data_IF_584880811930
#
_entry.id   IF_584880811930
#
_cell.length_a   1.000
_cell.length_b   1.000
_cell.length_c   1.000
_cell.angle_alpha   90.00
_cell.angle_beta   90.00
_cell.angle_gamma   90.00
#
_symmetry.space_group_name_H-M   'P 1'
#
loop_
_entity.id
_entity.type
_entity.pdbx_description
1 polymer ?
#
# COMPACT_ATOMS: atom_id res chain seq x y z
N UNK A 1 3.94 9.31 -4.66
CA UNK A 1 2.92 8.42 -3.05
C UNK A 1 3.42 9.28 -1.97
N UNK A 2 2.98 10.09 -1.55
CA UNK A 2 2.78 11.14 -0.23
C UNK A 2 3.33 10.12 0.61
N UNK A 3 4.50 10.79 1.16
CA UNK A 3 4.70 10.02 2.60
C UNK A 3 3.37 10.18 3.38
N UNK A 4 3.07 8.73 3.76
CA UNK A 4 1.72 9.27 5.14
C UNK A 4 2.12 10.07 6.01
N UNK A 5 3.12 10.11 7.10
CA UNK A 5 3.35 11.00 8.35
C UNK A 5 3.75 11.89 7.93
N UNK A 6 4.25 12.65 6.77
CA UNK A 6 4.60 13.99 6.46
C UNK A 6 3.45 14.41 5.92
N UNK A 7 2.27 13.90 5.33
CA UNK A 7 0.92 14.00 5.15
C UNK A 7 0.26 14.25 6.29
N UNK A 8 -0.06 13.21 6.94
CA UNK A 8 -0.05 13.54 8.53
C UNK A 8 -0.39 14.78 9.44
N UNK A 9 1.35 14.64 9.74
CA UNK A 9 2.30 16.10 9.99
C UNK A 9 1.87 16.97 9.46
N UNK A 10 1.40 17.36 8.04
CA UNK A 10 1.55 19.22 7.29
C UNK A 10 -0.26 18.90 7.93
N UNK A 11 -0.79 17.89 7.72
CA UNK A 11 -2.86 18.26 7.86
C UNK A 11 -3.04 18.22 9.24
N UNK A 12 -2.07 17.75 10.13
CA UNK A 12 -2.66 17.54 11.63
C UNK A 12 -1.29 18.34 12.42
N UNK A 13 -1.29 19.44 12.20
CA UNK A 13 -0.15 20.07 12.80
C UNK A 13 -0.35 19.96 14.62
N UNK A 14 -1.50 20.25 14.91
CA UNK A 14 -2.00 20.71 16.47
C UNK A 14 -3.00 19.91 17.13
N UNK A 15 -2.83 20.36 18.24
CA UNK A 15 -4.17 19.47 19.34
C UNK A 15 -5.69 19.91 18.88
N UNK A 16 -5.59 21.06 17.92
CA UNK A 16 -7.08 21.98 18.18
C UNK A 16 -8.30 21.71 16.76
N UNK A 17 -7.13 20.25 15.82
CA UNK A 17 -7.78 20.31 14.51
C UNK A 17 -8.79 18.46 14.91
N UNK A 18 -8.82 18.25 16.01
CA UNK A 18 -9.68 16.87 16.18
C UNK A 18 -11.46 17.01 16.27
N UNK A 19 -11.71 17.86 15.71
CA UNK A 19 -13.40 18.71 15.54
C UNK A 19 -12.80 18.77 14.39
N UNK A 20 -12.20 19.15 13.74
CA UNK A 20 -12.18 18.87 11.98
C UNK A 20 -12.30 18.02 11.29
N UNK A 21 -11.80 16.32 11.83
CA UNK A 21 -12.65 15.15 11.26
C UNK A 21 -14.03 15.16 10.97
N UNK A 22 -14.84 15.92 10.82
CA UNK A 22 -16.08 15.84 10.65
C UNK A 22 -16.36 16.76 9.11
N UNK A 23 -14.99 17.28 8.92
CA UNK A 23 -15.32 17.42 7.14
C UNK A 23 -15.48 16.88 6.23
N UNK A 24 -15.07 15.53 6.66
CA UNK A 24 -14.80 14.40 5.31
C UNK A 24 -16.40 13.91 5.25
N UNK A 25 -17.21 14.11 6.48
CA UNK A 25 -18.59 13.49 6.26
C UNK A 25 -19.52 14.17 5.56
N UNK A 26 -18.99 15.46 5.19
CA UNK A 26 -20.42 16.46 4.43
C UNK A 26 -18.95 17.12 3.49
N UNK A 27 -17.83 17.05 3.21
CA UNK A 27 -16.60 17.59 2.18
C UNK A 27 -16.83 18.55 2.15
N UNK A 28 -16.42 19.81 3.48
CA UNK A 28 -16.89 21.11 3.46
C UNK A 28 -15.54 21.65 4.02
N UNK A 29 -14.95 22.37 3.13
CA UNK A 29 -13.46 22.76 3.46
C UNK A 29 -13.52 24.53 4.35
N UNK A 30 -14.62 25.06 4.19
CA UNK A 30 -15.26 26.11 5.06
C UNK A 30 -14.39 26.69 6.48
N UNK A 31 -14.34 25.27 7.40
CA UNK A 31 -13.67 25.79 8.41
C UNK A 31 -12.33 25.72 8.41
N UNK A 32 -11.82 25.03 7.55
CA UNK A 32 -9.90 25.49 7.50
C UNK A 32 -9.65 26.17 6.88
N UNK A 33 -8.47 26.29 7.70
CA UNK A 33 -7.59 27.72 7.45
C UNK A 33 -6.00 27.38 6.90
N UNK A 34 -5.04 28.38 6.81
CA UNK A 34 -3.74 27.80 6.41
C UNK A 34 -3.43 26.74 5.58
N UNK A 35 -2.38 26.18 5.53
CA UNK A 35 -2.15 24.74 4.89
C UNK A 35 -2.57 24.03 4.42
N UNK A 36 -3.79 23.37 5.45
CA UNK A 36 -4.74 22.37 5.28
C UNK A 36 -5.92 23.16 4.46
N UNK A 37 -6.14 24.03 4.49
CA UNK A 37 -7.01 24.84 3.32
C UNK A 37 -6.55 24.75 2.18
N UNK A 38 -5.11 25.25 1.85
CA UNK A 38 -5.00 25.28 0.30
C UNK A 38 -4.82 23.87 0.01
N UNK A 39 -4.18 22.73 0.25
CA UNK A 39 -4.66 21.20 0.43
C UNK A 39 -5.95 20.96 0.36
N UNK A 40 -6.55 20.99 0.69
CA UNK A 40 -7.98 20.36 0.79
C UNK A 40 -8.45 21.25 -0.94
N UNK A 41 -8.65 22.47 -1.04
CA UNK A 41 -8.69 23.15 -2.36
C UNK A 41 -8.03 22.34 -3.44
N UNK A 42 -6.60 22.66 -3.40
CA UNK A 42 -6.22 21.58 -4.73
C UNK A 42 -6.54 20.47 -5.04
N UNK A 43 -6.92 19.41 -3.90
CA UNK A 43 -7.31 18.30 -3.83
C UNK A 43 -8.66 18.28 -4.02
N UNK A 44 -10.08 19.42 -3.83
CA UNK A 44 -11.25 19.07 -4.30
C UNK A 44 -11.21 19.59 -5.69
N UNK A 45 -10.29 20.78 -6.19
CA UNK A 45 -10.48 21.08 -7.54
C UNK A 45 -9.68 19.30 -8.44
N UNK A 46 -8.96 19.22 -8.17
CA UNK A 46 -8.49 17.74 -8.94
C UNK A 46 -9.23 16.78 -8.92
N UNK A 47 -10.17 16.46 -7.86
CA UNK A 47 -11.52 15.05 -8.06
C UNK A 47 -12.14 15.32 -8.64
N UNK A 48 -12.88 16.95 -8.39
CA UNK A 48 -13.97 17.66 -9.84
C UNK A 48 -13.44 16.96 -10.93
N UNK A 49 -11.92 18.08 -11.38
CA UNK A 49 -11.90 17.52 -12.66
C UNK A 49 -11.16 16.19 -13.05
N UNK A 50 -11.33 15.26 -12.05
CA UNK A 50 -11.34 13.48 -12.45
C UNK A 50 -12.26 13.25 -12.10
N UNK A 51 -13.90 13.90 -11.56
CA UNK A 51 -14.83 13.20 -11.92
C UNK A 51 -15.82 13.90 -13.10
N UNK A 52 -15.15 14.96 -13.43
CA UNK A 52 -16.29 15.48 -14.67
C UNK A 52 -15.66 15.25 -16.16
N UNK A 53 -13.90 14.51 -15.92
CA UNK A 53 -13.74 13.63 -17.48
C UNK A 53 -13.98 12.15 -17.08
N UNK A 54 -14.48 11.74 -16.16
CA UNK A 54 -15.36 10.20 -15.78
C UNK A 54 -16.77 10.58 -16.49
N UNK A 55 -17.57 11.35 -15.65
CA UNK A 55 -18.88 11.62 -16.52
C UNK A 55 -18.93 11.87 -17.84
N UNK A 56 -17.97 12.80 -18.48
CA UNK A 56 -18.09 12.85 -19.73
C UNK A 56 -17.69 11.46 -20.58
N UNK A 57 -16.98 10.88 -19.74
CA UNK A 57 -16.39 9.56 -21.07
C UNK A 57 -17.00 8.67 -20.60
N UNK A 58 -17.87 7.95 -19.35
CA UNK A 58 -18.24 6.56 -18.90
C UNK A 58 -20.05 7.13 -19.12
N UNK A 59 -20.47 8.52 -18.69
CA UNK A 59 -21.40 8.83 -18.41
C UNK A 59 -22.88 9.03 -17.07
N UNK A 60 -21.44 8.29 -16.10
CA UNK A 60 -21.53 7.88 -14.79
C UNK A 60 -20.69 9.05 -13.84
N UNK A 61 -21.18 9.18 -12.80
CA UNK A 61 -20.72 10.40 -11.87
C UNK A 61 -20.08 9.08 -10.62
N UNK A 62 -18.77 9.82 -10.34
CA UNK A 62 -18.29 8.85 -9.46
C UNK A 62 -17.52 10.35 -7.91
N UNK A 63 -17.87 11.53 -8.02
CA UNK A 63 -17.65 12.74 -7.05
C UNK A 63 -17.66 12.50 -5.38
N UNK A 64 -18.54 11.48 -5.29
CA UNK A 64 -19.29 11.14 -3.83
C UNK A 64 -17.91 9.68 -3.57
N UNK A 65 -18.22 8.76 -4.63
CA UNK A 65 -16.71 7.74 -4.27
C UNK A 65 -15.07 8.28 -4.31
N UNK A 66 -14.86 9.46 -4.62
CA UNK A 66 -13.46 9.94 -4.88
C UNK A 66 -13.72 11.11 -3.14
N UNK A 67 -14.53 11.56 -2.70
CA UNK A 67 -14.68 12.25 -1.84
C UNK A 67 -14.38 11.56 -0.50
N UNK A 68 -15.35 10.49 -0.65
CA UNK A 68 -15.42 9.49 0.33
C UNK A 68 -14.19 8.74 0.73
N UNK A 69 -13.04 8.33 -0.21
CA UNK A 69 -11.93 7.96 -0.06
C UNK A 69 -10.85 8.43 0.62
N UNK A 70 -11.48 10.05 0.33
CA UNK A 70 -10.30 11.07 0.59
C UNK A 70 -11.10 11.14 2.27
N UNK A 71 -11.80 11.15 2.49
CA UNK A 71 -12.47 11.05 3.74
C UNK A 71 -11.78 10.04 4.82
N UNK A 72 -11.58 9.20 4.38
CA UNK A 72 -10.90 7.47 4.80
C UNK A 72 -9.78 7.70 5.42
N UNK A 73 -9.37 8.30 4.02
CA UNK A 73 -7.92 8.61 4.54
C UNK A 73 -6.78 9.45 5.33
N UNK A 74 -7.67 10.93 5.86
CA UNK A 74 -7.93 11.47 6.56
C UNK A 74 -8.49 11.06 7.67
N UNK A 75 -9.60 10.76 8.55
CA UNK A 75 -9.55 9.55 9.36
C UNK A 75 -9.01 8.79 9.75
N UNK A 76 -7.94 8.06 9.04
CA UNK A 76 -7.26 6.93 9.27
C UNK A 76 -5.53 8.10 9.75
N UNK A 77 -5.20 8.90 9.04
CA UNK A 77 -4.23 9.76 9.43
C UNK A 77 -4.53 10.66 10.43
N UNK A 78 -5.76 10.51 11.12
CA UNK A 78 -6.07 11.38 12.45
C UNK A 78 -6.15 10.52 13.44
N UNK A 79 -6.57 9.26 12.97
CA UNK A 79 -6.32 8.44 14.16
C UNK A 79 -4.76 8.15 14.49
N UNK A 80 -3.86 7.50 13.33
CA UNK A 80 -2.78 7.53 13.62
C UNK A 80 -2.06 8.57 14.49
N UNK A 81 -2.11 9.72 14.17
CA UNK A 81 -2.18 11.32 14.94
C UNK A 81 -2.23 10.96 16.28
N UNK A 82 -3.96 10.75 16.35
CA UNK A 82 -4.23 10.52 18.39
C UNK A 82 -3.14 9.22 18.99
N UNK A 83 -3.20 8.36 18.00
CA UNK A 83 -1.97 7.30 18.92
C UNK A 83 -0.73 7.64 19.24
N UNK A 84 0.09 8.31 18.31
CA UNK A 84 1.31 9.02 18.74
C UNK A 84 1.48 9.62 19.56
N UNK A 85 0.23 11.10 19.87
CA UNK A 85 0.34 12.16 20.43
C UNK A 85 -0.30 11.37 21.93
N UNK A 86 -0.87 10.87 22.29
CA UNK A 86 -1.52 10.02 23.33
C UNK A 86 -0.81 8.80 23.82
N UNK A 87 0.27 8.25 23.07
CA UNK A 87 1.43 7.04 23.43
C UNK A 87 0.40 6.10 23.59
N UNK A 88 -1.00 5.84 23.12
CA UNK A 88 -1.85 4.77 23.06
C UNK A 88 -1.28 3.95 22.26
N UNK A 89 -0.55 2.42 22.47
CA UNK A 89 -0.73 1.47 21.84
C UNK A 89 -1.38 0.73 21.13
N UNK A 90 -2.27 0.61 19.88
CA UNK A 90 -2.90 -0.69 19.59
C UNK A 90 -2.07 -1.65 19.38
N UNK A 91 -3.28 -2.70 19.53
CA UNK A 91 -2.83 -4.01 18.79
C UNK A 91 -2.69 -4.04 17.40
N UNK A 92 -1.69 -5.35 16.25
CA UNK A 92 -1.69 -5.03 15.20
C UNK A 92 -2.51 -5.07 14.25
N UNK A 93 -3.78 -5.97 15.01
CA UNK A 93 -4.35 -5.76 13.81
C UNK A 93 -5.45 -4.55 13.62
N UNK A 94 -5.20 -3.71 15.19
CA UNK A 94 -6.18 -2.60 14.80
C UNK A 94 -5.38 -1.60 14.44
N UNK A 95 -4.12 -1.74 14.50
CA UNK A 95 -3.35 -0.89 13.82
C UNK A 95 -3.28 -1.07 11.81
N UNK A 96 -3.20 -2.37 11.94
CA UNK A 96 -3.44 -2.59 10.24
C UNK A 96 -4.82 -2.23 9.99
N UNK A 97 -5.86 -2.51 10.66
CA UNK A 97 -6.81 -2.24 10.16
C UNK A 97 -7.26 -0.34 9.78
N UNK A 98 -6.24 0.55 10.25
CA UNK A 98 -6.10 1.79 10.29
C UNK A 98 -4.93 2.53 9.04
N UNK A 99 -4.01 1.68 9.10
CA UNK A 99 -2.65 1.55 8.73
C UNK A 99 -2.66 1.22 6.89
N UNK A 100 -3.69 0.58 6.57
CA UNK A 100 -3.64 -0.14 5.01
C UNK A 100 -4.53 0.91 4.52
N UNK A 101 -5.43 1.96 5.34
CA UNK A 101 -6.18 2.70 4.49
C UNK A 101 -5.34 3.86 4.25
N UNK A 102 -4.25 4.58 5.37
CA UNK A 102 -3.46 5.47 5.67
C UNK A 102 -2.07 5.53 4.39
N UNK A 103 -1.89 4.55 4.21
CA UNK A 103 -0.76 4.15 2.88
C UNK A 103 -1.84 4.83 1.56
N UNK A 104 -2.88 5.70 1.71
CA UNK A 104 -3.29 6.61 0.73
C UNK A 104 -3.18 5.74 -0.70
N UNK A 105 -2.91 4.04 -0.68
CA UNK A 105 -3.03 3.59 -1.65
C UNK A 105 -4.13 3.32 -3.09
N UNK A 106 -4.74 3.53 -2.44
CA UNK A 106 -6.63 3.44 -2.77
C UNK A 106 -7.02 4.46 -3.93
N UNK A 107 -5.76 5.61 -3.40
CA UNK A 107 -6.27 6.91 -4.34
C UNK A 107 -6.01 6.77 -5.89
N UNK A 108 -5.54 5.32 -6.44
CA UNK A 108 -5.22 5.31 -8.14
C UNK A 108 -6.08 4.80 -8.38
N UNK A 109 -7.06 3.55 -7.59
CA UNK A 109 -7.92 2.78 -7.99
C UNK A 109 -9.20 3.76 -8.34
N UNK A 110 -9.59 4.82 -8.65
CA UNK A 110 -10.38 5.50 -9.86
C UNK A 110 -9.43 5.69 -11.21
N UNK A 111 -8.59 5.50 -11.02
CA UNK A 111 -7.71 5.17 -12.63
C UNK A 111 -8.62 3.77 -13.39
N UNK A 112 -8.80 2.94 -11.91
CA UNK A 112 -9.36 1.21 -12.75
C UNK A 112 -11.19 1.92 -13.24
N UNK A 113 -11.53 2.70 -12.71
CA UNK A 113 -12.32 3.46 -13.37
C UNK A 113 -12.88 3.63 -14.99
N UNK A 114 -11.57 4.04 -15.22
CA UNK A 114 -11.19 4.85 -16.54
C UNK A 114 -10.84 3.85 -17.47
N UNK A 115 -10.45 2.35 -16.47
CA UNK A 115 -10.06 1.23 -17.66
C UNK A 115 -11.19 0.11 -18.22
N UNK A 116 -12.12 0.15 -17.30
CA UNK A 116 -13.13 -0.73 -17.50
C UNK A 116 -14.31 -0.01 -17.40
N UNK A 117 -15.30 0.31 -18.26
CA UNK A 117 -16.77 0.84 -18.02
C UNK A 117 -17.31 0.12 -17.30
N UNK A 118 -17.28 -1.26 -16.92
CA UNK A 118 -18.34 -1.52 -16.28
C UNK A 118 -17.93 -2.44 -14.39
N UNK A 119 -16.93 -1.83 -14.13
CA UNK A 119 -16.33 -2.12 -13.29
C UNK A 119 -17.63 -1.23 -12.08
N UNK A 120 -18.45 -2.34 -11.34
CA UNK A 120 -19.50 -1.39 -10.79
C UNK A 120 -18.89 -0.53 -9.76
N UNK A 121 -19.01 0.99 -9.54
CA UNK A 121 -18.36 1.40 -8.56
C UNK A 121 -18.41 1.14 -7.30
N UNK A 122 -19.32 0.25 -6.46
CA UNK A 122 -19.50 -0.05 -5.23
C UNK A 122 -18.25 -1.09 -4.68
N UNK A 123 -17.51 -1.39 -5.86
CA UNK A 123 -16.54 -2.14 -5.50
C UNK A 123 -15.10 -1.74 -5.00
N UNK A 124 -15.56 0.10 -5.45
CA UNK A 124 -14.49 1.29 -5.04
C UNK A 124 -14.42 1.31 -3.25
N UNK A 125 -15.37 1.01 -2.49
CA UNK A 125 -15.36 1.27 -1.15
C UNK A 125 -14.50 0.35 -0.31
N UNK A 126 -13.84 0.89 0.58
CA UNK A 126 -13.30 -0.20 1.76
C UNK A 126 -13.65 -1.70 2.03
N UNK A 127 -15.10 -1.66 2.33
CA UNK A 127 -16.00 -2.57 2.70
C UNK A 127 -16.34 -3.46 2.22
N UNK A 128 -16.10 -3.01 0.35
CA UNK A 128 -16.34 -4.33 -0.59
C UNK A 128 -14.94 -4.27 -1.77
N UNK A 129 -14.20 -3.84 -0.78
CA UNK A 129 -12.81 -3.99 -1.55
C UNK A 129 -12.84 -5.59 -1.42
N UNK A 130 -12.30 -5.85 -3.02
CA UNK A 130 -11.86 -7.22 -3.43
C UNK A 130 -10.29 -7.60 -2.59
N UNK A 131 -10.10 -8.83 -2.91
CA UNK A 131 -8.90 -9.49 -2.27
C UNK A 131 -7.57 -8.62 -2.60
N UNK A 132 -7.24 -8.49 -3.82
CA UNK A 132 -6.33 -7.96 -4.64
C UNK A 132 -6.40 -6.85 -4.10
N UNK A 133 -6.83 -5.88 -3.70
CA UNK A 133 -7.03 -4.65 -3.23
C UNK A 133 -6.51 -4.41 -2.13
N UNK A 134 -6.93 -5.18 -1.10
CA UNK A 134 -6.58 -5.30 0.10
C UNK A 134 -5.12 -6.28 0.43
N UNK A 135 -4.81 -6.94 -0.01
CA UNK A 135 -3.50 -7.26 -0.34
C UNK A 135 -2.25 -6.68 -0.78
N UNK A 136 -2.86 -5.76 -1.71
CA UNK A 136 -2.03 -4.66 -2.20
C UNK A 136 -2.05 -3.84 -1.10
N UNK A 137 -2.73 -3.38 -0.07
CA UNK A 137 -2.90 -2.13 0.60
C UNK A 137 -1.65 -2.74 1.49
N UNK A 138 -2.32 -3.73 2.28
CA UNK A 138 -1.38 -4.71 3.39
C UNK A 138 0.35 -4.84 3.14
N UNK A 139 0.30 -4.96 1.80
CA UNK A 139 2.13 -5.31 0.98
C UNK A 139 2.53 -3.75 1.31
N UNK A 140 2.01 -3.26 0.64
CA UNK A 140 2.21 -1.40 0.31
C UNK A 140 2.38 -1.00 2.06
N UNK A 141 2.20 -0.97 2.89
CA UNK A 141 1.96 -0.62 4.50
C UNK A 141 3.23 -1.36 5.15
N UNK A 142 3.11 -2.53 5.68
CA UNK A 142 4.01 -3.72 5.47
C UNK A 142 5.03 -3.19 4.98
N UNK A 143 5.55 -2.96 3.51
CA UNK A 143 6.68 -2.43 3.32
C UNK A 143 7.58 -1.35 3.44
N UNK A 144 6.80 -0.24 3.78
CA UNK A 144 6.61 0.77 4.35
C UNK A 144 7.28 0.79 6.01
N UNK A 145 6.57 -0.04 6.79
CA UNK A 145 7.40 0.02 7.93
C UNK A 145 8.25 -0.82 8.51
N UNK A 146 8.67 -1.55 7.62
CA UNK A 146 10.23 -2.63 7.55
C UNK A 146 11.22 -0.98 7.09
N UNK A 147 11.08 -0.40 6.05
CA UNK A 147 12.04 0.66 5.33
C UNK A 147 12.05 1.63 6.72
N UNK A 148 11.03 1.68 7.34
CA UNK A 148 11.21 3.52 8.27
C UNK A 148 11.19 3.44 9.81
N UNK A 149 11.26 1.87 10.10
CA UNK A 149 10.89 1.50 11.55
C UNK A 149 11.48 2.05 12.70
N UNK A 150 13.06 2.43 12.34
CA UNK A 150 14.03 3.41 13.20
C UNK A 150 13.49 5.09 12.98
N UNK A 151 13.54 5.58 11.96
CA UNK A 151 12.90 6.78 11.95
C UNK A 151 11.72 6.96 12.83
N UNK A 152 10.64 6.40 12.37
CA UNK A 152 9.59 6.30 12.93
C UNK A 152 9.15 6.08 14.97
N UNK A 153 10.38 5.07 15.15
CA UNK A 153 10.77 4.70 16.88
C UNK A 153 11.05 6.41 16.90
N UNK A 154 11.87 6.82 17.06
CA UNK A 154 13.07 8.21 17.09
C UNK A 154 11.57 9.21 17.21
N UNK A 155 10.80 9.40 16.40
CA UNK A 155 9.57 9.95 16.29
C UNK A 155 8.49 9.71 17.47
N UNK A 156 8.38 8.51 17.93
CA UNK A 156 7.24 8.20 19.03
C UNK A 156 6.27 7.92 17.75
N UNK A 157 6.36 7.38 16.75
CA UNK A 157 5.35 6.78 16.17
C UNK A 157 5.50 4.72 16.04
N UNK A 158 4.31 4.41 15.42
CA UNK A 158 4.09 2.92 16.05
C UNK A 158 3.75 2.45 14.65
N UNK A 159 4.37 1.24 14.14
CA UNK A 159 4.55 0.36 13.12
C UNK A 159 4.49 -1.10 13.11
N UNK A 160 4.10 -1.66 12.15
CA UNK A 160 4.01 -3.29 12.48
C UNK A 160 5.47 -3.91 13.22
N UNK A 161 6.39 -3.19 12.70
CA UNK A 161 7.73 -3.40 13.32
C UNK A 161 8.19 -3.86 14.45
N UNK A 162 7.50 -2.32 15.38
CA UNK A 162 7.66 -2.00 16.53
C UNK A 162 6.19 -3.01 17.21
N UNK A 163 5.20 -2.72 16.59
CA UNK A 163 4.17 -3.58 17.53
C UNK A 163 4.30 -4.91 17.69
N UNK A 164 5.04 -5.62 16.61
CA UNK A 164 5.37 -7.10 16.72
C UNK A 164 6.26 -7.08 17.97
N UNK A 165 7.59 -6.78 18.12
CA UNK A 165 8.53 -6.53 19.05
C UNK A 165 8.00 -6.10 20.46
N UNK A 166 6.73 -5.47 20.71
CA UNK A 166 6.28 -5.01 21.78
C UNK A 166 5.27 -6.01 22.18
N UNK A 167 4.64 -7.14 21.64
CA UNK A 167 3.31 -7.91 21.83
C UNK A 167 4.28 -9.55 22.02
N UNK A 168 5.82 -8.81 21.20
CA UNK A 168 5.98 -10.61 21.53
C UNK A 168 7.69 -10.05 22.74
N UNK A 169 8.18 -10.02 23.76
CA UNK A 169 9.00 -9.38 24.56
C UNK A 169 10.20 -10.97 24.82
N UNK A 170 10.25 -11.62 23.88
CA UNK A 170 11.21 -12.58 24.14
C UNK A 170 12.41 -12.55 22.48
N UNK A 171 11.13 -11.54 21.63
CA UNK A 171 11.91 -11.21 20.09
C UNK A 171 12.96 -10.18 20.23
N UNK A 172 13.87 -10.04 19.49
CA UNK A 172 14.44 -9.12 18.99
C UNK A 172 14.30 -8.38 18.03
N UNK A 173 14.46 -7.30 17.66
CA UNK A 173 14.35 -6.27 16.45
C UNK A 173 14.31 -7.28 15.00
N UNK A 174 15.74 -8.19 14.84
CA UNK A 174 15.40 -8.54 13.67
C UNK A 174 14.86 -9.69 13.54
N UNK A 175 14.43 -10.13 14.60
CA UNK A 175 13.08 -10.98 14.29
C UNK A 175 11.67 -10.82 14.60
N UNK A 176 11.49 -9.47 14.54
CA UNK A 176 10.54 -8.56 14.21
C UNK A 176 10.20 -8.29 12.68
N UNK A 177 11.66 -7.89 12.37
CA UNK A 177 11.62 -7.71 10.79
C UNK A 177 11.27 -8.85 10.21
N UNK A 178 12.37 -10.49 10.73
CA UNK A 178 12.16 -11.53 10.32
C UNK A 178 10.35 -11.90 9.66
N UNK A 179 9.66 -11.61 10.74
CA UNK A 179 8.31 -11.97 10.68
C UNK A 179 7.59 -11.36 9.85
N UNK A 180 7.56 -9.77 10.03
CA UNK A 180 6.78 -8.99 8.98
C UNK A 180 7.26 -8.73 7.66
N UNK A 181 8.12 -9.62 7.61
CA UNK A 181 8.64 -10.10 5.86
C UNK A 181 8.50 -11.04 5.99
N UNK A 182 8.51 -12.24 6.48
CA UNK A 182 7.58 -13.66 5.97
C UNK A 182 6.14 -13.52 5.99
N UNK A 183 5.41 -12.69 6.54
CA UNK A 183 4.10 -11.98 6.28
C UNK A 183 3.98 -11.75 5.05
N UNK A 184 4.79 -10.78 4.84
CA UNK A 184 4.77 -9.67 3.65
C UNK A 184 5.09 -10.40 2.32
N UNK A 185 6.10 -11.59 2.64
CA UNK A 185 6.19 -12.43 1.01
C UNK A 185 5.36 -13.17 0.82
N UNK A 186 4.26 -13.80 2.01
CA UNK A 186 3.12 -14.82 1.84
C UNK A 186 2.29 -14.25 1.29
N UNK A 187 1.91 -12.57 1.48
CA UNK A 187 0.65 -12.09 1.11
C UNK A 187 1.03 -11.22 -0.40
N UNK A 188 2.34 -10.80 -0.87
CA UNK A 188 2.38 -11.22 -2.28
C UNK A 188 2.62 -12.31 -2.91
N UNK A 189 3.03 -13.89 -2.51
CA UNK A 189 2.44 -14.98 -3.49
C UNK A 189 1.00 -14.45 -3.56
N UNK A 190 -0.10 -14.43 -2.30
CA UNK A 190 -1.33 -14.56 -2.36
C UNK A 190 -2.25 -13.23 -3.91
N UNK A 191 -0.76 -12.27 -3.55
CA UNK A 191 -1.76 -11.07 -4.56
C UNK A 191 -1.51 -11.92 -6.26
N UNK A 192 -0.19 -12.39 -6.14
CA UNK A 192 0.12 -12.62 -7.41
C UNK A 192 -1.19 -14.09 -7.73
N UNK A 193 -1.54 -15.29 -6.89
CA UNK A 193 -2.63 -16.11 -7.25
C UNK A 193 -3.74 -15.51 -7.81
N UNK A 194 -4.33 -14.69 -7.03
CA UNK A 194 -5.28 -13.96 -7.66
C UNK A 194 -5.38 -12.58 -9.24
N UNK A 195 -3.93 -12.40 -9.46
CA UNK A 195 -4.06 -11.50 -10.29
C UNK A 195 -3.52 -12.87 -11.74
N UNK A 196 -3.02 -13.85 -11.38
CA UNK A 196 -2.65 -14.68 -12.42
C UNK A 196 -3.80 -16.23 -12.75
N UNK A 197 -4.52 -16.18 -11.65
CA UNK A 197 -5.57 -17.62 -11.98
C UNK A 197 -6.95 -16.88 -11.81
N UNK A 198 -7.49 -17.19 -12.88
CA UNK A 198 -8.82 -17.08 -13.18
C UNK A 198 -10.00 -17.68 -12.10
N UNK A 199 -10.78 -17.04 -11.46
CA UNK A 199 -12.36 -17.07 -10.87
C UNK A 199 -11.48 -16.81 -9.42
N UNK A 200 -10.52 -16.62 -9.20
CA UNK A 200 -9.82 -15.98 -7.67
C UNK A 200 -10.28 -14.81 -7.30
N UNK A 201 -10.79 -13.67 -8.23
CA UNK A 201 -11.26 -12.17 -7.68
C UNK A 201 -12.30 -12.00 -9.33
N UNK A 202 -13.01 -11.16 -8.80
CA UNK A 202 -13.98 -10.79 -9.98
C UNK A 202 -13.24 -9.50 -10.73
N UNK A 203 -12.05 -8.95 -10.24
CA UNK A 203 -11.84 -8.10 -10.18
C UNK A 203 -11.26 -8.01 -11.97
N UNK A 204 -11.57 -7.23 -13.02
CA UNK A 204 -11.05 -6.96 -14.66
C UNK A 204 -9.82 -7.78 -14.84
N UNK A 205 -9.12 -8.10 -15.94
CA UNK A 205 -8.07 -8.49 -16.19
C UNK A 205 -7.04 -6.98 -16.15
N UNK A 206 -7.09 -5.66 -16.83
CA UNK A 206 -6.86 -4.50 -17.15
C UNK A 206 -6.70 -4.08 -15.37
N UNK A 207 -7.45 -4.36 -14.12
CA UNK A 207 -7.29 -3.95 -12.96
C UNK A 207 -6.29 -4.59 -12.55
N UNK A 208 -6.50 -6.09 -12.24
CA UNK A 208 -5.01 -7.25 -12.13
C UNK A 208 -3.85 -6.30 -12.67
N UNK A 209 -3.91 -6.31 -13.54
CA UNK A 209 -2.85 -5.92 -14.38
C UNK A 209 -2.05 -4.46 -13.30
N UNK A 210 -3.04 -3.65 -13.13
CA UNK A 210 -2.58 -2.28 -12.58
C UNK A 210 -2.21 -2.93 -10.92
N UNK A 211 -3.29 -3.61 -10.79
CA UNK A 211 -2.43 -4.07 -9.47
C UNK A 211 -1.14 -4.21 -8.97
N UNK A 212 -0.62 -5.38 -10.22
CA UNK A 212 1.14 -6.24 -10.39
C UNK A 212 1.33 -4.56 -10.57
N UNK A 213 1.38 -4.00 -11.50
CA UNK A 213 1.97 -2.90 -11.58
C UNK A 213 2.55 -1.67 -10.77
N UNK A 214 2.15 -1.71 -9.98
CA UNK A 214 1.72 -0.69 -8.52
C UNK A 214 2.10 -1.89 -7.41
N UNK A 215 2.23 -3.35 -7.24
CA UNK A 215 3.09 -4.07 -6.48
C UNK A 215 5.31 -3.92 -7.32
N UNK A 216 4.88 -4.12 -7.95
CA UNK A 216 6.63 -3.58 -9.02
C UNK A 216 6.83 -1.77 -8.54
N UNK A 217 6.05 -0.87 -8.83
CA UNK A 217 6.46 0.45 -8.14
C UNK A 217 6.90 0.05 -6.57
N UNK A 218 5.82 -0.40 -5.74
CA UNK A 218 6.50 -0.83 -4.30
C UNK A 218 7.61 -1.17 -4.40
N UNK A 219 7.75 -2.40 -4.70
CA UNK A 219 9.04 -2.89 -5.16
C UNK A 219 10.09 -2.05 -5.43
N UNK A 220 10.26 -1.18 -6.37
CA UNK A 220 10.87 -0.52 -6.44
C UNK A 220 11.33 0.23 -5.70
N UNK A 221 10.62 1.14 -4.93
CA UNK A 221 11.01 1.77 -3.85
C UNK A 221 11.31 1.45 -2.72
N UNK A 222 10.94 0.35 -2.32
CA UNK A 222 10.96 -0.56 -0.92
C UNK A 222 12.22 -1.60 -0.56
N UNK A 223 12.20 -2.45 -1.96
CA UNK A 223 12.70 -3.37 -1.55
C UNK A 223 14.02 -3.55 -0.57
N UNK A 224 14.82 -2.79 -0.76
CA UNK A 224 16.17 -2.95 -0.01
C UNK A 224 16.73 -1.54 1.23
N UNK A 225 15.51 -0.60 0.65
CA UNK A 225 15.52 0.29 1.42
C UNK A 225 14.44 1.72 1.08
N UNK A 226 14.46 2.41 1.74
CA UNK A 226 13.28 3.35 1.68
C UNK A 226 13.89 4.43 0.94
N UNK A 227 13.94 4.25 -0.82
CA UNK A 227 14.30 5.18 -1.83
C UNK A 227 13.73 6.20 -2.38
N UNK A 228 12.16 6.44 -1.55
CA UNK A 228 11.50 7.49 -1.92
C UNK A 228 11.56 8.53 -1.22
N UNK A 229 11.69 8.57 0.13
CA UNK A 229 12.47 9.66 0.90
C UNK A 229 13.62 10.23 0.97
N UNK A 230 14.58 9.08 0.38
CA UNK A 230 16.15 9.47 0.05
C UNK A 230 16.29 10.25 -1.50
N UNK A 231 17.61 10.55 -1.64
CA UNK A 231 18.06 11.20 -2.54
C UNK A 231 18.83 9.87 -3.34
N UNK A 232 18.04 8.91 -4.32
CA UNK A 232 18.43 7.84 -4.82
C UNK A 232 18.81 8.28 -6.38
N UNK A 233 20.19 8.63 -6.48
CA UNK A 233 20.86 8.92 -7.68
C UNK A 233 20.35 7.98 -8.34
N UNK A 234 20.57 7.13 -8.39
CA UNK A 234 20.23 5.32 -9.38
C UNK A 234 18.73 5.18 -9.83
N UNK A 235 17.87 5.54 -8.73
CA UNK A 235 17.00 6.06 -9.26
C UNK A 235 16.47 7.19 -10.37
N UNK A 236 17.06 8.29 -9.83
CA UNK A 236 16.65 9.06 -10.40
C UNK A 236 17.11 9.72 -11.89
N UNK A 237 18.60 8.23 -12.05
CA UNK A 237 19.23 8.23 -13.24
C UNK A 237 18.21 7.11 -14.07
N UNK A 238 17.59 5.90 -13.28
CA UNK A 238 16.55 5.45 -14.14
C UNK A 238 15.71 6.09 -14.92
N UNK A 239 14.83 7.35 -13.89
CA UNK A 239 13.95 8.22 -14.40
C UNK A 239 14.33 8.78 -15.88
N UNK A 240 15.62 9.24 -15.69
CA UNK A 240 16.16 10.46 -17.00
C UNK A 240 16.17 9.41 -18.05
N UNK A 241 16.62 8.15 -18.03
CA UNK A 241 16.94 6.98 -19.13
C UNK A 241 15.46 6.77 -19.41
N UNK A 242 14.49 6.58 -19.16
CA UNK A 242 13.35 6.00 -19.16
C UNK A 242 12.09 7.24 -19.57
N UNK A 243 12.50 8.48 -19.52
CA UNK A 243 11.73 9.37 -19.56
C UNK A 243 12.22 10.70 -20.36
N UNK A 244 13.40 11.01 -20.20
CA UNK A 244 14.40 12.36 -20.54
C UNK A 244 15.22 11.92 -21.57
N UNK A 245 15.75 10.43 -21.71
CA UNK A 245 16.85 10.41 -22.77
C UNK A 245 16.31 9.27 -23.96
N UNK A 246 16.16 10.31 -25.22
CA UNK A 246 15.70 9.66 -26.52
C UNK A 246 17.06 7.87 -26.27
N UNK A 247 15.70 7.27 -26.74
CA UNK A 247 16.81 5.94 -27.67
C UNK A 247 17.38 6.43 -28.68
N UNK A 248 18.77 5.99 -28.44
CA UNK A 248 19.54 6.30 -29.71
C UNK A 248 19.72 5.18 -30.81
N UNK A 249 18.34 4.99 -31.38
CA UNK A 249 18.39 3.95 -32.59
C UNK A 249 19.55 4.17 -33.70
N UNK A 250 20.57 4.20 -32.98
CA UNK A 250 22.40 4.03 -33.41
C UNK A 250 22.58 2.77 -34.10
N UNK A 251 22.18 2.08 -35.37
CA UNK A 251 22.67 1.04 -36.41
C UNK A 251 23.04 -0.07 -35.46
N UNK A 252 21.74 -0.39 -34.73
CA UNK A 252 22.14 -1.57 -34.19
C UNK A 252 22.61 -2.62 -34.75
N UNK A 253 23.81 -2.75 -34.77
CA UNK A 253 24.74 -3.79 -35.42
C UNK A 253 24.29 -4.97 -34.85
N UNK A 254 23.09 -5.89 -34.90
CA UNK A 254 22.28 -7.02 -33.93
C UNK A 254 20.81 -7.18 -34.17
N UNK A 255 20.34 -5.90 -34.82
CA UNK A 255 18.62 -5.82 -35.10
C UNK A 255 18.31 -7.46 -35.82
N UNK A 256 19.25 -7.03 -37.36
CA UNK A 256 19.39 -8.10 -38.29
C UNK A 256 19.40 -9.86 -37.76
N UNK A 257 20.12 -9.84 -36.40
CA UNK A 257 20.26 -11.02 -36.22
C UNK A 257 19.43 -11.34 -35.04
N UNK A 258 18.93 -10.52 -33.80
CA UNK A 258 17.86 -10.63 -33.64
C UNK A 258 16.04 -11.14 -34.41
N UNK A 259 15.94 -10.08 -35.67
CA UNK A 259 14.91 -10.39 -36.66
C UNK A 259 15.38 -11.86 -37.14
N UNK A 260 16.20 -12.35 -37.48
CA UNK A 260 16.52 -13.67 -37.90
C UNK A 260 16.57 -14.85 -36.79
N UNK A 261 16.60 -14.35 -35.86
CA UNK A 261 16.51 -14.98 -34.53
C UNK A 261 14.60 -15.58 -34.29
N UNK A 262 14.13 -13.98 -34.35
CA UNK A 262 12.58 -14.51 -33.91
C UNK A 262 11.81 -14.72 -35.21
N UNK A 263 12.46 -14.77 -36.51
CA UNK A 263 11.96 -15.46 -37.61
C UNK A 263 12.62 -16.70 -37.67
N UNK A 264 13.34 -17.11 -37.67
CA UNK A 264 13.49 -19.04 -37.41
C UNK A 264 12.92 -19.40 -36.24
N UNK A 265 12.91 -19.11 -35.11
CA UNK A 265 11.30 -19.67 -33.89
C UNK A 265 10.03 -19.26 -34.52
N UNK A 266 9.72 -19.11 -35.30
CA UNK A 266 8.11 -19.10 -36.15
C UNK A 266 8.19 -20.43 -36.79
N UNK A 267 8.87 -20.95 -36.95
CA UNK A 267 8.82 -22.31 -37.35
C UNK A 267 8.42 -23.97 -36.53
N UNK A 268 8.28 -24.17 -36.46
CA UNK A 268 7.22 -25.89 -35.85
C UNK A 268 8.10 -26.42 -34.82
N UNK A 269 6.66 -26.32 -33.84
CA UNK A 269 6.65 -27.75 -32.90
C UNK A 269 5.51 -27.79 -31.54
N UNK A 270 4.74 -28.27 -31.77
CA UNK A 270 4.20 -29.57 -30.77
C UNK A 270 3.98 -29.15 -29.56
N UNK A 271 2.73 -29.48 -28.95
CA UNK A 271 2.80 -29.92 -27.07
C UNK A 271 3.04 -31.11 -27.11
N UNK A 272 3.94 -31.10 -26.04
CA UNK A 272 4.47 -32.05 -25.44
C UNK A 272 4.25 -31.64 -23.75
N UNK A 273 2.81 -32.13 -23.26
CA UNK A 273 2.60 -31.83 -21.76
C UNK A 273 3.80 -32.79 -21.15
N UNK A 274 4.87 -32.31 -20.12
CA UNK A 274 5.44 -32.79 -18.85
C UNK A 274 5.07 -32.75 -17.69
N UNK A 275 4.77 -33.71 -17.23
CA UNK A 275 4.54 -33.78 -15.60
C UNK A 275 5.64 -34.14 -14.90
N UNK A 276 6.40 -34.03 -14.11
CA UNK A 276 7.60 -33.78 -12.89
C UNK A 276 6.87 -33.44 -11.92
N UNK A 277 6.50 -34.67 -10.56
CA UNK A 277 6.09 -35.02 -9.67
C UNK A 277 7.81 -34.50 -9.06
N UNK A 278 7.89 -33.73 -7.60
CA UNK A 278 8.82 -34.19 -6.81
C UNK A 278 9.31 -33.28 -5.93
N UNK A 279 8.69 -33.96 -4.94
CA UNK A 279 9.69 -34.28 -3.12
C UNK A 279 9.57 -33.63 -2.10
N UNK A 280 9.11 -33.47 -1.32
CA UNK A 280 9.50 -32.94 0.00
C UNK A 280 10.56 -32.99 0.65
N UNK A 281 11.03 -31.99 1.35
CA UNK A 281 11.24 -31.81 2.88
C UNK A 281 12.59 -30.86 2.96
N UNK A 282 11.94 -29.54 4.07
CA UNK A 282 13.61 -29.42 5.09
C UNK A 282 12.64 -29.21 6.33
N UNK A 283 13.15 -29.95 7.38
CA UNK A 283 13.09 -29.78 9.17
C UNK A 283 13.31 -28.33 9.60
N UNK A 284 12.79 -27.46 9.80
CA UNK A 284 13.81 -26.32 11.28
C UNK A 284 13.56 -26.76 12.46
N UNK A 285 14.74 -27.14 13.24
CA UNK A 285 15.01 -27.20 14.55
C UNK A 285 14.23 -26.03 15.37
N UNK A 286 13.75 -26.65 16.40
CA UNK A 286 13.46 -25.46 17.57
C UNK A 286 14.24 -26.06 18.52
N UNK A 287 14.99 -24.64 18.71
CA UNK A 287 15.67 -24.44 19.82
C UNK A 287 15.03 -24.02 21.21
N UNK A 288 14.76 -24.46 22.59
CA UNK A 288 14.01 -23.57 23.50
C UNK A 288 15.30 -23.09 24.06
N UNK A 289 15.21 -21.75 24.80
CA UNK A 289 16.05 -21.05 25.98
C UNK A 289 15.08 -20.79 26.58
N UNK A 290 15.99 -20.77 28.25
CA UNK A 290 14.92 -20.71 29.68
C UNK A 290 15.04 -19.71 29.86
N UNK A 291 14.05 -19.30 31.16
CA UNK A 291 13.77 -18.17 31.01
C UNK A 291 14.42 -17.20 32.07
N UNK A 292 14.32 -16.21 32.17
CA UNK A 292 14.59 -15.04 33.37
C UNK A 292 13.84 -13.52 33.39
N UNK A 293 13.71 -13.03 34.38
CA UNK A 293 12.49 -11.85 34.50
C UNK A 293 12.58 -10.66 34.31
N UNK A 294 12.31 -9.66 33.60
CA UNK A 294 11.55 -8.54 33.78
C UNK A 294 10.89 -7.89 33.43
N UNK A 295 10.49 -6.74 34.61
CA UNK A 295 9.04 -6.31 34.75
C UNK A 295 8.80 -5.50 33.77
N UNK A 296 7.58 -5.54 34.21
CA UNK A 296 6.32 -5.00 32.47
C UNK A 296 6.27 -3.74 32.62
N UNK A 297 6.50 -2.42 31.97
CA UNK A 297 6.24 -1.24 31.41
C UNK A 297 4.36 -0.89 31.47
N UNK A 298 3.90 -0.41 32.12
CA UNK A 298 2.38 0.12 32.43
C UNK A 298 1.93 -0.33 30.79
N UNK A 299 1.21 -1.12 30.41
CA UNK A 299 0.07 -0.65 29.11
C UNK A 299 -1.22 0.65 29.54
N UNK A 300 -1.15 2.05 28.67
CA UNK A 300 -2.15 2.42 28.93
C UNK A 300 -3.46 1.98 27.33
N UNK A 301 -4.42 1.01 27.92
CA UNK A 301 -4.85 0.41 26.49
C UNK A 301 -5.70 1.89 26.14
N UNK A 302 -5.88 2.04 25.01
CA UNK A 302 -6.60 2.87 24.71
C UNK A 302 -8.46 2.79 24.74
N UNK A 303 -8.77 3.61 25.29
CA UNK A 303 -10.37 3.52 25.42
C UNK A 303 -11.11 3.60 24.07
N UNK A 304 -11.99 3.10 23.83
CA UNK A 304 -12.78 3.06 22.54
C UNK A 304 -12.58 4.08 21.99
N UNK A 305 -12.24 4.57 20.39
CA UNK A 305 -12.22 5.45 19.59
C UNK A 305 -12.86 4.99 18.76
N UNK A 306 -13.47 5.91 17.92
CA UNK A 306 -14.47 5.27 17.11
C UNK A 306 -13.86 4.31 15.81
N UNK A 307 -14.14 3.03 15.75
CA UNK A 307 -13.69 2.43 14.66
C UNK A 307 -14.32 2.19 13.41
N UNK A 308 -14.23 2.73 12.27
CA UNK A 308 -14.30 2.26 10.99
C UNK A 308 -14.65 1.03 10.38
N UNK A 309 -15.47 0.03 9.68
CA UNK A 309 -15.45 -1.18 9.48
C UNK A 309 -14.39 -1.87 9.55
N UNK A 310 -13.87 -3.00 10.17
CA UNK A 310 -12.63 -3.90 10.45
C UNK A 310 -12.57 -4.65 9.28
N UNK A 311 -11.00 -4.29 9.14
CA UNK A 311 -10.65 -5.10 7.56
C UNK A 311 -10.26 -6.73 8.21
N UNK A 312 -10.65 -7.92 7.96
CA UNK A 312 -10.01 -9.20 8.39
C UNK A 312 -9.33 -9.43 7.03
N UNK A 313 -7.89 -9.60 7.52
CA UNK A 313 -6.96 -10.57 6.32
C UNK A 313 -6.30 -11.41 8.17
N UNK A 314 -6.32 -12.92 7.36
CA UNK A 314 -5.70 -13.40 8.26
C UNK A 314 -4.00 -13.46 8.26
N UNK A 315 -3.38 -13.51 9.52
CA UNK A 315 -1.94 -12.92 9.35
C UNK A 315 -1.38 -14.48 9.67
N UNK A 316 -2.18 -15.96 9.47
CA UNK A 316 -1.77 -17.43 9.76
C UNK A 316 -1.09 -17.17 8.23
#
# INVERSE_FOLDING_TARGET
MLNVHRATDLMFPGEYELEEARYGERWDGKSLNGHCKTIFDILDDLEKAIAAKHLHSQGSGITNHLQHRWYETFVSWLVEAKWSRSQCVPSMEEYLAMGMTSVAHTMVLPISCFLTPSIRNHKLQPNQYETPTKLLMFITRSSNDIQRYQEEEEQGKLNTVLLYLNENPKADIEDSIAYVKGVLETKKKELLQHAVIDGLSDLPKHCKQLHLSRLKVFAMFFHSSNRYDKEDTEMLKGIQQAICSPLLVGNIKGIDKLRSLLLSYSGSKEHRIINSEFGQHSKYHSRRVIASPFSPISRRRCDTLFMPPKFRLSLV
#
